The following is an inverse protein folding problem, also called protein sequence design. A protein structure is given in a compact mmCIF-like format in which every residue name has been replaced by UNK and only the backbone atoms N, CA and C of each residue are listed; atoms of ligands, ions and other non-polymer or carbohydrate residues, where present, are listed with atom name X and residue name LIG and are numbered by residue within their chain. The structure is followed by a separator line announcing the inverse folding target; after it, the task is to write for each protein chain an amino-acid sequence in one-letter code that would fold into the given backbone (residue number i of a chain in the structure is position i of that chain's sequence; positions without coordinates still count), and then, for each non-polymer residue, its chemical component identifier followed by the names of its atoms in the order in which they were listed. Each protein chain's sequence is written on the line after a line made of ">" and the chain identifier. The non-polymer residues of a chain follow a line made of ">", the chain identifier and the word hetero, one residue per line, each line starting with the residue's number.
data_IF_680268242006
#
_entry.id   IF_680268242006
#
_cell.length_a   1.000
_cell.length_b   1.000
_cell.length_c   1.000
_cell.angle_alpha   90.00
_cell.angle_beta   90.00
_cell.angle_gamma   90.00
#
_symmetry.space_group_name_H-M   'P 1'
#
loop_
_entity.id
_entity.type
_entity.pdbx_description
1 polymer ?
#
# COMPACT_ATOMS: atom_id res chain seq x y z
N UNK A 1 -2.57 -19.80 3.55
CA UNK A 1 -3.37 -18.65 2.84
C UNK A 1 -2.60 -17.96 1.79
N UNK A 2 -3.04 -17.65 0.94
CA UNK A 2 -2.25 -17.04 -0.26
C UNK A 2 -2.26 -15.41 -0.17
N UNK A 3 -2.33 -15.06 1.37
CA UNK A 3 -1.10 -13.89 1.60
C UNK A 3 0.48 -14.17 1.72
N UNK A 4 1.57 -13.79 0.78
CA UNK A 4 2.90 -13.82 1.01
C UNK A 4 3.24 -12.41 1.59
N UNK A 5 3.33 -12.67 3.38
CA UNK A 5 4.29 -11.47 3.58
C UNK A 5 5.70 -11.07 2.75
N UNK A 6 5.50 -10.59 1.93
CA UNK A 6 6.18 -10.38 0.92
C UNK A 6 7.53 -9.10 1.52
N UNK A 7 9.16 -9.90 1.98
CA UNK A 7 9.89 -8.71 2.47
C UNK A 7 9.73 -7.66 1.07
N UNK A 8 9.53 -6.45 1.44
CA UNK A 8 9.24 -5.08 0.47
C UNK A 8 11.15 -4.97 0.22
N UNK A 9 11.87 -6.09 0.45
CA UNK A 9 12.98 -5.85 -0.55
C UNK A 9 13.99 -4.27 0.27
N UNK A 10 15.46 -4.64 -0.16
CA UNK A 10 16.07 -3.79 0.56
C UNK A 10 16.11 -2.17 -0.82
N UNK A 11 14.96 -1.76 -1.06
CA UNK A 11 15.14 -0.65 -2.01
C UNK A 11 14.46 0.63 -1.12
N UNK A 12 15.39 1.73 -1.48
CA UNK A 12 14.65 2.77 -1.05
C UNK A 12 14.41 4.08 -1.75
N UNK A 13 14.24 5.15 -2.04
CA UNK A 13 13.52 6.08 -2.48
C UNK A 13 14.73 6.78 -3.52
N UNK A 14 16.36 5.94 -2.79
CA UNK A 14 17.02 7.42 -3.76
C UNK A 14 17.21 6.13 -5.16
N UNK A 15 17.08 4.71 -5.20
CA UNK A 15 17.10 4.08 -5.96
C UNK A 15 16.13 4.17 -7.36
N UNK A 16 15.21 5.32 -6.94
CA UNK A 16 14.11 5.66 -7.62
C UNK A 16 14.23 6.84 -8.61
N UNK A 17 14.70 6.91 -9.82
CA UNK A 17 15.46 7.64 -10.61
C UNK A 17 14.23 8.35 -11.17
N UNK A 18 14.27 10.00 -11.10
CA UNK A 18 13.12 10.61 -11.86
C UNK A 18 11.42 10.97 -11.33
N UNK A 19 11.24 9.70 -10.10
CA UNK A 19 9.63 9.83 -9.80
C UNK A 19 9.97 11.23 -8.69
N UNK A 20 10.38 11.61 -8.38
CA UNK A 20 10.12 12.75 -7.30
C UNK A 20 9.30 13.41 -6.78
N UNK A 21 8.14 13.45 -7.56
CA UNK A 21 6.83 14.49 -7.55
C UNK A 21 6.03 12.91 -7.06
N UNK A 22 5.93 12.01 -7.16
CA UNK A 22 5.12 10.99 -7.72
C UNK A 22 5.76 10.39 -5.93
N UNK A 23 6.38 10.43 -5.73
CA UNK A 23 6.88 9.96 -4.28
C UNK A 23 6.55 10.65 -3.09
N UNK A 24 6.52 12.09 -3.54
CA UNK A 24 6.09 12.99 -2.56
C UNK A 24 4.65 12.73 -2.21
N UNK A 25 3.81 12.61 -3.36
CA UNK A 25 2.91 12.44 -3.39
C UNK A 25 2.17 11.41 -2.36
N UNK A 26 3.19 10.72 -2.35
CA UNK A 26 2.60 9.39 -2.16
C UNK A 26 3.19 9.67 -0.31
N UNK A 27 4.18 10.20 -0.47
CA UNK A 27 4.55 10.53 1.48
C UNK A 27 3.60 11.42 2.11
N UNK A 28 2.64 12.17 1.33
CA UNK A 28 1.75 12.91 1.87
C UNK A 28 0.35 12.36 1.87
N UNK A 29 0.42 11.86 1.29
CA UNK A 29 -0.95 10.42 1.57
C UNK A 29 -0.52 9.65 2.45
N UNK A 30 0.54 8.90 2.88
CA UNK A 30 0.40 7.92 3.50
C UNK A 30 1.26 8.15 4.63
N UNK A 31 2.51 8.73 4.65
CA UNK A 31 3.21 9.13 6.06
C UNK A 31 2.63 10.21 6.99
N UNK A 32 2.45 11.26 6.08
CA UNK A 32 1.70 12.31 7.03
C UNK A 32 0.65 12.18 7.41
N UNK A 33 -0.54 10.95 7.49
CA UNK A 33 -1.71 11.29 8.16
C UNK A 33 -0.75 9.86 9.11
N UNK A 34 0.20 9.25 9.19
CA UNK A 34 0.90 8.07 10.27
C UNK A 34 1.42 8.85 10.87
N UNK A 35 2.27 10.29 10.65
CA UNK A 35 3.38 10.80 11.47
C UNK A 35 2.33 12.31 12.00
N UNK A 36 1.26 13.03 11.46
CA UNK A 36 0.64 14.42 11.95
C UNK A 36 -0.72 14.09 12.23
N UNK A 37 -1.47 13.28 12.81
CA UNK A 37 -2.99 12.94 12.45
C UNK A 37 -3.58 13.68 12.87
N UNK A 38 -3.16 14.94 13.95
CA UNK A 38 -3.78 16.16 14.18
C UNK A 38 -4.13 17.21 13.99
N UNK A 39 -3.22 17.26 12.55
CA UNK A 39 -3.07 18.15 11.11
C UNK A 39 -4.76 18.21 10.63
N UNK A 40 -4.91 16.96 10.51
CA UNK A 40 -5.64 16.35 9.74
C UNK A 40 -7.23 16.99 10.71
N UNK A 41 -7.42 16.50 11.90
CA UNK A 41 -8.56 16.67 13.04
C UNK A 41 -8.56 18.39 13.31
N UNK A 42 -7.66 19.16 13.14
CA UNK A 42 -7.54 20.33 13.07
C UNK A 42 -8.08 20.99 11.64
N UNK A 43 -7.55 20.86 11.19
CA UNK A 43 -8.45 21.58 9.34
C UNK A 43 -9.58 20.40 9.45
N UNK A 44 -10.47 19.70 9.94
CA UNK A 44 -11.70 18.80 9.85
C UNK A 44 -11.34 18.11 8.86
N UNK A 45 -10.56 18.12 7.97
CA UNK A 45 -10.81 16.61 6.90
C UNK A 45 -10.49 15.60 7.15
N UNK A 46 -10.88 14.26 6.60
CA UNK A 46 -10.64 13.18 6.67
C UNK A 46 -9.29 12.73 6.09
N UNK A 47 -8.01 11.77 6.79
CA UNK A 47 -7.33 11.45 6.18
C UNK A 47 -7.45 10.67 4.57
N UNK A 48 -6.67 10.61 4.01
CA UNK A 48 -6.87 9.93 2.32
C UNK A 48 -7.12 8.41 2.84
N UNK A 49 -7.74 7.33 2.46
CA UNK A 49 -7.48 5.90 2.74
C UNK A 49 -6.65 5.12 2.05
N UNK A 50 -6.63 5.46 0.63
CA UNK A 50 -4.98 4.54 -0.10
C UNK A 50 -5.51 5.65 -1.30
N UNK A 51 -4.25 5.33 -2.60
CA UNK A 51 -3.64 5.74 -3.31
C UNK A 51 -3.88 5.04 -4.38
N UNK A 52 -4.23 5.76 -5.61
CA UNK A 52 -4.41 4.43 -7.00
C UNK A 52 -3.08 5.18 -7.95
N UNK A 53 -1.78 4.02 -8.42
CA UNK A 53 -0.86 4.04 -8.75
C UNK A 53 -1.45 3.35 -10.07
N UNK A 54 -1.43 4.32 -11.43
CA UNK A 54 -1.96 4.04 -12.83
C UNK A 54 -0.58 4.32 -13.45
N UNK A 55 -0.82 4.26 -15.31
CA UNK A 55 0.34 4.73 -16.27
C UNK A 55 0.78 2.86 -16.75
N UNK A 56 1.88 3.37 -17.82
CA UNK A 56 2.37 2.62 -18.64
C UNK A 56 3.24 1.28 -17.83
N UNK A 57 3.29 0.05 -18.60
CA UNK A 57 4.11 -1.02 -17.71
C UNK A 57 5.24 -0.38 -17.51
N UNK A 58 6.32 -1.24 -16.37
CA UNK A 58 7.70 -0.18 -16.50
C UNK A 58 8.27 0.69 -15.97
N UNK A 59 7.17 1.72 -15.57
CA UNK A 59 7.17 2.77 -14.88
C UNK A 59 7.49 2.85 -13.31
N UNK A 60 8.11 1.72 -13.17
CA UNK A 60 8.45 1.58 -11.39
C UNK A 60 6.98 1.54 -10.01
N UNK A 61 5.58 1.35 -10.79
CA UNK A 61 4.45 1.31 -9.85
C UNK A 61 4.76 0.28 -8.52
N UNK A 62 4.80 -1.21 -8.91
CA UNK A 62 5.88 -1.67 -7.73
C UNK A 62 6.42 -1.92 -6.77
N UNK A 63 7.86 -1.17 -7.32
CA UNK A 63 9.02 -0.67 -7.05
C UNK A 63 8.88 0.52 -5.85
N UNK A 64 7.89 1.66 -6.58
CA UNK A 64 7.15 2.44 -5.49
C UNK A 64 6.67 1.98 -4.35
N UNK A 65 5.59 1.02 -4.39
CA UNK A 65 4.99 0.48 -3.36
C UNK A 65 5.78 0.26 -2.39
N UNK A 66 6.70 -0.68 -2.96
CA UNK A 66 7.75 -1.73 -1.79
C UNK A 66 8.81 -0.39 -1.14
N UNK A 67 9.28 0.44 -2.05
CA UNK A 67 9.88 1.75 -1.22
C UNK A 67 9.55 2.33 -0.30
N UNK A 68 8.05 2.53 0.13
CA UNK A 68 7.15 3.16 0.64
C UNK A 68 7.10 2.44 1.73
N UNK A 69 6.86 0.99 1.78
CA UNK A 69 6.50 0.18 2.95
C UNK A 69 7.93 -0.24 3.73
N UNK A 70 9.42 -0.07 3.19
CA UNK A 70 10.24 -0.22 4.02
C UNK A 70 10.66 1.20 4.62
N UNK A 71 10.62 2.09 3.97
CA UNK A 71 10.78 3.68 4.62
C UNK A 71 9.95 3.75 5.82
N UNK A 72 8.77 3.61 5.79
CA UNK A 72 7.74 3.39 6.96
C UNK A 72 7.84 2.33 7.44
N UNK A 73 8.34 1.47 7.46
CA UNK A 73 8.79 0.02 8.32
C UNK A 73 7.04 -0.36 8.64
N UNK A 74 6.51 -0.80 7.59
CA UNK A 74 4.83 -0.95 7.96
C UNK A 74 5.17 -2.41 6.88
N UNK A 75 3.90 -3.53 7.63
CA UNK A 75 3.82 -4.91 7.17
C UNK A 75 3.18 -4.12 5.38
N UNK A 76 4.26 -5.05 4.54
CA UNK A 76 3.71 -5.37 3.15
C UNK A 76 3.15 -6.68 2.81
N UNK A 77 1.54 -6.32 2.43
CA UNK A 77 1.10 -7.27 2.24
C UNK A 77 0.43 -6.73 0.36
N UNK A 78 1.24 -8.10 -0.40
CA UNK A 78 0.84 -7.95 -1.67
C UNK A 78 0.06 -9.25 -1.89
N UNK A 79 -1.15 -8.48 -2.63
CA UNK A 79 -2.53 -9.20 -3.61
C UNK A 79 -2.57 -9.04 -5.15
N UNK A 80 -2.63 -10.23 -5.33
CA UNK A 80 -2.51 -10.52 -6.64
C UNK A 80 -4.40 -10.49 -7.09
N UNK A 81 -4.66 -10.24 -7.98
CA UNK A 81 -6.53 -10.19 -8.06
C UNK A 81 -6.43 -11.15 -8.22
N UNK A 82 -5.66 -12.42 -9.42
CA UNK A 82 -6.23 -13.40 -9.39
C UNK A 82 -6.33 -14.67 -8.61
N UNK A 83 -5.80 -14.32 -7.47
CA UNK A 83 -5.43 -15.27 -6.96
C UNK A 83 -6.76 -15.33 -5.57
N UNK A 84 -7.83 -13.96 -5.86
CA UNK A 84 -8.89 -13.79 -4.95
C UNK A 84 -10.45 -14.88 -5.24
N UNK A 85 -9.91 -14.84 -7.06
CA UNK A 85 -10.99 -15.55 -7.61
C UNK A 85 -11.24 -16.87 -7.61
N UNK A 86 -12.34 -17.18 -6.85
CA UNK A 86 -12.05 -18.29 -6.64
C UNK A 86 -13.53 -19.56 -7.67
N UNK A 87 -13.26 -20.80 -7.37
CA UNK A 87 -14.87 -21.20 -8.24
C UNK A 87 -16.12 -21.27 -7.67
N UNK A 88 -15.82 -21.34 -6.02
CA UNK A 88 -16.95 -21.39 -5.34
C UNK A 88 -17.28 -20.09 -5.02
N UNK A 89 -19.32 -20.16 -4.78
CA UNK A 89 -19.72 -18.49 -4.16
C UNK A 89 -19.53 -18.36 -3.00
N UNK A 90 -18.72 -17.27 -3.06
CA UNK A 90 -18.73 -16.67 -1.52
C UNK A 90 -17.34 -16.67 -0.39
N UNK A 91 -16.56 -17.99 -1.29
CA UNK A 91 -15.23 -18.39 -1.12
C UNK A 91 -14.17 -16.59 -1.36
N UNK A 92 -14.41 -16.49 -2.64
CA UNK A 92 -13.81 -15.00 -2.71
C UNK A 92 -13.85 -13.90 -1.72
N UNK A 93 -15.02 -13.25 -1.42
CA UNK A 93 -15.59 -12.84 -0.35
C UNK A 93 -14.95 -12.98 1.01
N UNK A 94 -15.40 -14.29 1.55
CA UNK A 94 -14.49 -14.79 2.85
C UNK A 94 -12.92 -14.22 3.16
N UNK A 95 -12.44 -14.31 1.47
CA UNK A 95 -10.92 -14.50 1.58
C UNK A 95 -10.78 -13.04 1.79
N UNK A 96 -11.24 -11.76 1.33
CA UNK A 96 -11.22 -10.58 1.25
C UNK A 96 -11.33 -10.24 2.52
N UNK A 97 -12.28 -10.58 3.06
CA UNK A 97 -12.64 -9.97 4.72
C UNK A 97 -11.69 -10.66 5.44
N UNK A 98 -11.23 -11.61 5.34
CA UNK A 98 -9.97 -12.68 6.15
C UNK A 98 -8.92 -11.53 5.85
N UNK A 99 -8.10 -11.20 5.11
CA UNK A 99 -7.27 -10.45 4.68
C UNK A 99 -7.52 -8.86 5.25
N UNK A 100 -8.03 -7.97 4.73
CA UNK A 100 -8.52 -7.33 6.15
C UNK A 100 -8.38 -7.21 7.33
N UNK A 101 -9.37 -8.63 7.83
CA UNK A 101 -8.67 -8.89 9.40
C UNK A 101 -7.31 -8.96 9.75
N UNK A 102 -6.99 -9.60 8.97
CA UNK A 102 -5.49 -10.04 9.00
C UNK A 102 -4.41 -8.85 9.13
N UNK A 103 -4.73 -7.92 8.00
CA UNK A 103 -3.95 -6.52 7.90
C UNK A 103 -4.53 -5.47 9.41
N UNK A 104 -5.29 -5.95 10.11
CA UNK A 104 -6.12 -4.91 11.08
C UNK A 104 -5.01 -5.71 12.85
N UNK A 105 -5.24 -6.58 12.61
CA UNK A 105 -4.20 -7.50 13.79
C UNK A 105 -2.73 -7.17 13.45
N UNK A 106 -2.22 -7.13 12.58
CA UNK A 106 -0.66 -7.14 11.92
C UNK A 106 -0.30 -6.08 11.37
#
# INVERSE_FOLDING_TARGET
>A
YNMTKEDPGNVSFEEIGGLSEQIRLLKDVIELPLTNPEIFKRVGIQAPKGCLLYGPPGTGKTLLARAVAKQLNCNFVKVVSSAIVDKYIGESARMVREMFNYAKDH
#
